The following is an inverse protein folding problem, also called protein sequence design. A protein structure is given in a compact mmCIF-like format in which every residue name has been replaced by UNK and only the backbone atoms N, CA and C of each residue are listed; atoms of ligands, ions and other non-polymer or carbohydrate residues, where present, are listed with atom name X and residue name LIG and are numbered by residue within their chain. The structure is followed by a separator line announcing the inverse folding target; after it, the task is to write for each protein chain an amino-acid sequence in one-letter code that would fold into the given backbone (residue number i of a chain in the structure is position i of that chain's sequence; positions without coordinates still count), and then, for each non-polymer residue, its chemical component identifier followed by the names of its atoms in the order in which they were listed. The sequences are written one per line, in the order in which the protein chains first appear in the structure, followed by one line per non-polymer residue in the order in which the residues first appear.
data_IF_540449842998
#
_entry.id   IF_540449842998
#
_cell.length_a   1.000
_cell.length_b   1.000
_cell.length_c   1.000
_cell.angle_alpha   90.00
_cell.angle_beta   90.00
_cell.angle_gamma   90.00
#
_symmetry.space_group_name_H-M   'P 1'
#
loop_
_entity.id
_entity.type
_entity.pdbx_description
1 polymer ?
#
# COMPACT_ATOMS: atom_id res chain seq x y z
N UNK A 1 9.58 17.25 4.28
CA UNK A 1 9.27 16.09 3.69
C UNK A 1 9.44 16.39 1.67
N UNK A 2 9.88 15.72 1.06
CA UNK A 2 10.08 16.22 -0.33
C UNK A 2 9.08 15.98 -0.79
N UNK A 3 8.47 17.17 -1.64
CA UNK A 3 7.29 16.60 -2.25
C UNK A 3 7.63 16.69 -3.79
N UNK A 4 7.43 15.73 -4.42
CA UNK A 4 8.16 15.78 -6.04
C UNK A 4 6.72 16.98 -6.56
N UNK A 5 7.53 17.86 -6.68
CA UNK A 5 6.26 19.12 -7.82
C UNK A 5 5.54 18.65 -9.30
N UNK A 6 6.34 17.61 -10.10
CA UNK A 6 6.17 16.90 -11.37
C UNK A 6 5.45 15.29 -11.22
N UNK A 7 5.05 14.85 -10.16
CA UNK A 7 4.52 13.68 -9.61
C UNK A 7 3.31 13.27 -9.56
N UNK A 8 2.27 12.41 -9.99
CA UNK A 8 1.26 12.08 -9.32
C UNK A 8 1.02 11.49 -8.63
N UNK A 9 0.23 11.63 -7.41
CA UNK A 9 -0.08 10.21 -6.84
C UNK A 9 -0.47 9.01 -7.04
N UNK A 10 0.48 8.23 -6.28
CA UNK A 10 0.00 6.79 -7.19
C UNK A 10 1.19 6.38 -7.48
N UNK A 11 1.19 5.31 -8.37
CA UNK A 11 2.35 4.32 -9.04
C UNK A 11 3.53 5.62 -9.85
N UNK A 12 4.68 5.96 -10.19
CA UNK A 12 5.88 6.90 -10.63
C UNK A 12 6.31 6.17 -11.42
N UNK A 13 6.55 5.41 -11.52
CA UNK A 13 7.74 4.16 -11.60
C UNK A 13 7.13 2.62 -12.25
N UNK A 14 7.12 2.32 -12.98
CA UNK A 14 7.35 0.53 -12.95
C UNK A 14 8.35 0.25 -14.13
N UNK A 15 9.33 -0.64 -13.61
CA UNK A 15 10.09 -1.50 -14.43
C UNK A 15 10.90 -2.58 -14.39
N UNK A 16 9.39 -3.71 -15.35
CA UNK A 16 9.45 -5.13 -15.43
C UNK A 16 10.64 -5.72 -15.14
N UNK A 17 11.88 -5.16 -15.64
CA UNK A 17 13.12 -6.34 -15.79
C UNK A 17 13.74 -5.97 -14.44
N UNK A 18 13.02 -4.55 -13.81
CA UNK A 18 14.15 -4.48 -12.41
C UNK A 18 13.36 -4.76 -11.50
N UNK A 19 11.81 -4.88 -11.31
CA UNK A 19 10.95 -4.90 -10.27
C UNK A 19 10.47 -6.62 -10.09
N UNK A 20 10.19 -6.81 -8.76
CA UNK A 20 9.64 -8.22 -8.34
C UNK A 20 8.31 -8.12 -9.64
N UNK A 21 7.33 -9.28 -9.98
CA UNK A 21 6.38 -9.16 -10.16
C UNK A 21 5.23 -9.34 -9.57
N UNK A 22 4.30 -8.79 -8.62
CA UNK A 22 3.22 -9.04 -7.80
C UNK A 22 2.18 -8.45 -7.43
N UNK A 23 2.02 -8.11 -6.02
CA UNK A 23 1.24 -6.88 -5.25
C UNK A 23 2.36 -6.08 -4.55
N UNK A 24 1.82 -4.93 -4.37
CA UNK A 24 2.05 -3.85 -3.20
C UNK A 24 1.29 -3.60 -2.11
N UNK A 25 1.41 -3.79 -0.91
CA UNK A 25 1.36 -3.60 0.64
C UNK A 25 1.26 -2.42 0.79
N UNK A 26 0.76 -1.78 1.31
CA UNK A 26 1.10 -0.71 2.10
C UNK A 26 0.02 -0.22 2.87
N UNK A 27 0.33 0.62 3.85
CA UNK A 27 0.05 1.90 4.29
C UNK A 27 0.42 2.96 4.75
N UNK A 28 -0.19 3.80 5.54
CA UNK A 28 0.74 5.55 5.54
C UNK A 28 -0.09 5.76 6.88
N UNK A 29 1.25 6.21 7.46
CA UNK A 29 1.80 6.67 8.84
C UNK A 29 0.07 7.75 9.10
N UNK A 30 -0.47 7.46 9.85
CA UNK A 30 -1.49 7.75 10.80
C UNK A 30 -2.81 7.57 9.77
N UNK A 31 -2.59 6.93 8.73
CA UNK A 31 -4.02 6.25 7.79
C UNK A 31 -4.57 5.37 8.26
N UNK A 32 -5.65 5.20 8.28
CA UNK A 32 -7.15 4.60 8.40
C UNK A 32 -7.14 3.61 7.45
N UNK A 33 -6.02 2.88 6.01
CA UNK A 33 -6.51 2.02 5.51
C UNK A 33 -5.37 1.61 5.43
N UNK A 34 -5.02 0.05 4.65
CA UNK A 34 -3.82 -0.67 3.66
C UNK A 34 -4.50 -0.45 2.66
N UNK A 35 -3.53 -0.45 1.60
CA UNK A 35 -4.48 -0.76 -0.15
C UNK A 35 -3.08 -1.86 -0.25
N UNK A 36 -3.92 -2.54 -1.27
CA UNK A 36 -2.99 -3.38 -2.02
C UNK A 36 -3.19 -2.85 -3.48
N UNK A 37 -2.18 -2.84 -3.81
CA UNK A 37 -1.49 -2.53 -5.42
C UNK A 37 -1.19 -3.58 -6.27
N UNK A 38 -1.72 -3.20 -8.20
CA UNK A 38 -0.74 -4.06 -8.83
C UNK A 38 0.41 -3.61 -9.29
N UNK A 39 0.91 -3.41 -10.46
CA UNK A 39 2.12 -3.11 -10.86
C UNK A 39 1.85 -2.09 -11.98
N UNK A 40 0.16 -1.97 -11.86
CA UNK A 40 -0.16 -0.67 -12.62
C UNK A 40 -0.25 0.35 -11.85
N UNK A 41 -0.37 0.25 -10.47
CA UNK A 41 -0.88 1.23 -10.07
C UNK A 41 -2.28 1.17 -9.33
N UNK A 42 -3.29 0.25 -9.81
CA UNK A 42 -4.52 0.33 -9.46
C UNK A 42 -4.23 -0.36 -7.71
N UNK A 43 -5.71 0.19 -7.16
CA UNK A 43 -5.91 -0.31 -6.46
C UNK A 43 -6.84 -2.03 -6.55
N UNK A 44 -6.60 -3.14 -6.09
CA UNK A 44 -7.05 -3.61 -6.33
C UNK A 44 -8.20 -4.70 -5.07
N UNK A 45 -7.06 -4.07 -3.61
CA UNK A 45 -7.72 -4.41 -2.29
C UNK A 45 -7.94 -2.97 -2.05
N UNK A 46 -8.59 -2.82 -0.53
CA UNK A 46 -8.36 -2.06 0.59
C UNK A 46 -9.30 -2.61 2.12
N UNK A 47 -8.40 -2.34 3.12
CA UNK A 47 -8.14 -2.59 4.08
C UNK A 47 -9.12 -1.04 4.90
N UNK A 48 -10.33 -1.14 5.82
CA UNK A 48 -10.49 0.00 6.67
C UNK A 48 -10.62 -0.29 7.65
N UNK A 49 -9.94 0.55 8.54
CA UNK A 49 -10.08 0.56 9.79
C UNK A 49 -10.50 1.79 10.66
N UNK A 50 -11.04 2.12 11.97
CA UNK A 50 -11.74 3.70 12.09
C UNK A 50 -10.80 3.98 13.14
N UNK A 51 -9.69 3.00 13.65
CA UNK A 51 -8.65 3.44 14.66
C UNK A 51 -7.20 3.42 14.02
N UNK A 52 -7.66 3.06 12.86
CA UNK A 52 -5.69 3.49 12.17
C UNK A 52 -5.63 1.97 11.54
N UNK A 53 -4.55 2.14 11.03
CA UNK A 53 -3.50 0.83 10.40
C UNK A 53 -2.03 1.38 10.08
N UNK A 54 -1.21 0.74 11.13
CA UNK A 54 0.12 1.60 11.18
C UNK A 54 1.10 0.55 10.36
N UNK A 55 0.35 -0.55 10.91
CA UNK A 55 1.40 -1.45 9.99
C UNK A 55 0.75 -2.77 9.67
N UNK A 56 0.67 -3.61 8.46
CA UNK A 56 0.14 -4.63 7.64
C UNK A 56 0.94 -5.29 7.22
N UNK A 57 0.41 -6.50 7.76
CA UNK A 57 0.82 -7.87 6.50
C UNK A 57 -0.06 -8.82 5.91
N UNK A 58 0.09 -9.29 4.83
CA UNK A 58 -0.83 -9.97 4.30
C UNK A 58 -0.33 -11.63 4.59
N UNK A 59 -1.45 -12.52 5.21
CA UNK A 59 -1.03 -13.75 5.67
C UNK A 59 -1.41 -14.27 4.05
N UNK A 60 -0.72 -15.84 4.46
CA UNK A 60 -0.92 -16.86 3.42
C UNK A 60 -2.66 -17.63 3.55
N UNK A 61 -3.20 -17.30 4.34
CA UNK A 61 -4.98 -17.37 4.12
C UNK A 61 -5.54 -15.76 3.68
N UNK A 62 -4.59 -15.07 3.33
CA UNK A 62 -5.60 -14.25 2.80
C UNK A 62 -5.99 -12.79 3.27
N UNK A 63 -6.05 -13.29 4.71
CA UNK A 63 -6.46 -12.46 6.04
C UNK A 63 -5.06 -11.21 6.56
N UNK A 64 -5.50 -9.85 6.58
CA UNK A 64 -4.54 -9.18 7.03
C UNK A 64 -4.18 -9.00 8.59
N UNK A 65 -3.12 -8.93 8.77
CA UNK A 65 -2.65 -8.94 9.83
C UNK A 65 -1.82 -7.85 9.94
N UNK A 66 -2.69 -6.57 11.05
CA UNK A 66 -2.49 -5.55 11.15
C UNK A 66 -2.27 -4.78 12.40
N UNK A 67 -1.23 -3.48 12.56
CA UNK A 67 -1.50 -2.86 14.17
C UNK A 67 -2.13 -1.75 13.82
N UNK A 68 -3.08 -1.39 14.69
CA UNK A 68 -3.80 -0.11 14.88
C UNK A 68 -2.66 1.22 15.22
N UNK A 69 -3.54 2.42 15.38
CA UNK A 69 -2.57 3.51 15.52
C UNK A 69 -2.52 3.66 17.29
N UNK A 70 -1.50 4.18 17.48
CA UNK A 70 -1.39 4.57 19.08
C UNK A 70 -2.45 5.23 19.84
#
# INVERSE_FOLDING_TARGET
MGWSEHHPVGLIHNSPSLAYRGYTLFTTNGGNHANLVDMEGQICHRWEYHEGISYSQLLLNGNLLFRTNP
#
